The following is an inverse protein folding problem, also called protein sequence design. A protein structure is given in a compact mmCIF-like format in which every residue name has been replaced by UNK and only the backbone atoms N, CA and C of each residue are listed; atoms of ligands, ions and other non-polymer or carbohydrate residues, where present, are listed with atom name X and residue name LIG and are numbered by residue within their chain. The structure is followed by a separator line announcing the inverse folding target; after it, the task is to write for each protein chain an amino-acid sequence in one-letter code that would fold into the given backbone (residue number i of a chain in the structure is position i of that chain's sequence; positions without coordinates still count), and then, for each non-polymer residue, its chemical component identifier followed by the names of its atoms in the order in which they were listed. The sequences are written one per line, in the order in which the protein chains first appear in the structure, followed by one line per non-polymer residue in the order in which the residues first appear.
data_IF_949982231349
#
_entry.id   IF_949982231349
#
_cell.length_a   1.000
_cell.length_b   1.000
_cell.length_c   1.000
_cell.angle_alpha   90.00
_cell.angle_beta   90.00
_cell.angle_gamma   90.00
#
_symmetry.space_group_name_H-M   'P 1'
#
loop_
_entity.id
_entity.type
_entity.pdbx_description
1 polymer ?
#
# COMPACT_ATOMS: atom_id res chain seq x y z
N UNK A 1 7.04 16.66 9.08
CA UNK A 1 6.36 15.10 9.27
C UNK A 1 6.62 14.70 10.22
N UNK A 2 5.58 14.84 11.50
CA UNK A 2 6.00 13.65 12.64
C UNK A 2 6.15 12.17 11.93
N UNK A 3 6.96 11.69 12.54
CA UNK A 3 7.28 10.16 12.27
C UNK A 3 6.43 9.53 12.80
N UNK A 4 5.39 8.28 12.14
CA UNK A 4 4.80 7.10 13.55
C UNK A 4 5.85 6.41 14.60
N UNK A 5 5.36 6.37 15.34
CA UNK A 5 5.64 5.46 16.65
C UNK A 5 5.59 6.51 17.88
N UNK A 6 6.38 6.53 19.10
CA UNK A 6 6.21 6.71 19.86
C UNK A 6 4.98 7.08 20.34
N UNK A 7 4.40 7.88 21.98
CA UNK A 7 2.94 7.79 22.08
C UNK A 7 2.54 9.54 22.05
N UNK A 8 0.99 8.75 21.86
CA UNK A 8 0.45 10.37 20.83
C UNK A 8 0.38 11.48 22.27
N UNK A 9 0.44 12.58 22.14
CA UNK A 9 0.40 13.90 23.03
C UNK A 9 -0.91 13.76 23.31
N UNK A 10 -1.14 13.53 24.90
CA UNK A 10 -2.20 13.21 25.51
C UNK A 10 -3.81 14.50 25.01
N UNK A 11 -3.20 15.44 24.87
CA UNK A 11 -4.04 16.03 23.65
C UNK A 11 -4.45 16.02 22.41
N UNK A 12 -3.82 14.91 21.64
CA UNK A 12 -4.51 14.65 20.24
C UNK A 12 -5.35 13.06 20.59
N UNK A 13 -5.59 12.57 21.94
CA UNK A 13 -6.74 11.93 22.33
C UNK A 13 -8.23 12.17 22.09
N UNK A 14 -8.51 13.90 21.92
CA UNK A 14 -9.99 14.00 21.40
C UNK A 14 -10.14 13.90 20.00
N UNK A 15 -9.02 13.99 18.99
CA UNK A 15 -9.26 13.70 17.31
C UNK A 15 -9.14 12.66 16.94
N UNK A 16 -9.32 11.68 17.68
CA UNK A 16 -9.66 9.79 16.91
C UNK A 16 -10.50 10.27 15.84
N UNK A 17 -10.04 9.48 14.88
CA UNK A 17 -10.58 10.06 13.55
C UNK A 17 -10.52 7.92 13.01
N UNK A 18 -10.16 7.15 14.42
CA UNK A 18 -10.51 5.74 14.07
C UNK A 18 -11.56 5.11 13.90
N UNK A 19 -11.81 4.92 12.50
CA UNK A 19 -12.96 3.96 12.65
C UNK A 19 -13.10 2.51 11.85
N UNK A 20 -13.58 1.71 12.42
CA UNK A 20 -13.91 0.37 12.12
C UNK A 20 -15.24 -0.17 11.82
N UNK A 21 -15.84 -0.47 10.45
CA UNK A 21 -16.81 -0.70 9.74
C UNK A 21 -17.14 -2.10 9.12
N UNK A 22 -17.90 -2.78 9.13
CA UNK A 22 -18.14 -3.75 8.05
C UNK A 22 -17.49 -3.84 6.32
N UNK A 23 -17.58 -1.90 5.74
CA UNK A 23 -17.19 -1.46 4.59
C UNK A 23 -16.37 -0.92 4.19
N UNK A 24 -15.59 -0.54 5.51
CA UNK A 24 -14.68 0.20 5.24
C UNK A 24 -13.90 0.55 7.01
N UNK A 25 -12.28 0.44 7.14
CA UNK A 25 -11.46 0.95 8.33
C UNK A 25 -10.51 2.51 7.70
N UNK A 26 -10.74 3.33 8.79
CA UNK A 26 -9.75 3.93 9.22
C UNK A 26 -8.70 3.75 9.96
N UNK A 27 -7.03 4.02 9.75
CA UNK A 27 -6.22 3.70 11.13
C UNK A 27 -5.70 5.38 10.90
N UNK A 28 -6.00 5.69 11.74
CA UNK A 28 -4.93 7.49 11.89
C UNK A 28 -3.61 7.17 12.43
N UNK A 29 -2.75 8.23 11.74
CA UNK A 29 -1.55 7.94 12.00
C UNK A 29 -1.01 8.05 13.54
N UNK A 30 -2.00 8.80 14.31
CA UNK A 30 -2.13 8.81 15.80
C UNK A 30 -1.84 7.14 16.36
N UNK A 31 -2.90 6.51 15.51
CA UNK A 31 -2.85 5.08 16.40
C UNK A 31 -1.63 4.43 16.17
N UNK A 32 -0.52 4.72 15.14
CA UNK A 32 0.57 4.04 15.36
C UNK A 32 1.39 4.17 16.00
N UNK A 33 1.70 3.72 17.39
CA UNK A 33 2.75 4.13 18.30
C UNK A 33 3.31 3.02 19.02
N UNK A 34 4.57 3.22 19.59
CA UNK A 34 5.52 1.91 18.98
C UNK A 34 4.73 0.51 20.00
N UNK A 35 3.95 0.71 21.00
CA UNK A 35 3.23 -0.37 21.64
C UNK A 35 2.24 -1.36 20.84
N UNK A 36 2.13 -1.09 19.21
CA UNK A 36 1.61 -2.06 18.44
C UNK A 36 2.47 -2.07 17.35
N UNK A 37 3.55 -2.30 17.47
CA UNK A 37 5.08 -2.61 16.27
C UNK A 37 5.15 -3.90 16.70
N UNK A 38 5.25 -4.77 15.30
CA UNK A 38 5.28 -6.41 15.18
C UNK A 38 6.59 -6.12 15.00
N UNK A 39 7.38 -7.73 14.97
CA UNK A 39 8.51 -7.94 14.36
C UNK A 39 8.41 -9.28 13.34
N UNK A 40 9.15 -9.52 12.26
CA UNK A 40 8.99 -10.69 11.34
C UNK A 40 10.02 -11.46 11.65
N UNK A 41 9.91 -13.06 12.38
CA UNK A 41 10.95 -14.01 12.44
C UNK A 41 11.92 -13.85 11.35
N UNK A 42 13.35 -13.99 10.77
CA UNK A 42 14.06 -14.03 10.34
C UNK A 42 14.46 -12.31 9.77
N UNK A 43 13.87 -11.64 10.06
CA UNK A 43 14.31 -10.07 10.06
C UNK A 43 15.10 -9.55 11.35
N UNK A 44 16.23 -8.55 11.05
CA UNK A 44 16.85 -7.96 12.11
C UNK A 44 16.51 -6.41 12.41
N UNK A 45 17.20 -5.97 13.25
CA UNK A 45 17.02 -4.13 13.43
C UNK A 45 15.33 -3.98 12.41
N UNK A 46 14.78 -4.36 12.95
CA UNK A 46 13.05 -3.76 12.32
C UNK A 46 12.31 -3.90 13.18
N UNK A 47 10.69 -2.53 12.61
CA UNK A 47 10.30 -2.63 13.70
C UNK A 47 8.63 -2.45 12.06
N UNK A 48 7.40 -3.25 12.87
CA UNK A 48 6.38 -2.61 11.37
C UNK A 48 5.46 -2.42 11.96
N UNK A 49 4.11 -1.94 11.37
CA UNK A 49 3.11 -2.03 11.68
C UNK A 49 1.62 -2.44 10.79
N UNK A 50 1.27 -3.66 11.50
CA UNK A 50 0.59 -4.08 10.24
C UNK A 50 -0.57 -3.41 10.17
N UNK A 51 -0.39 -2.40 9.20
CA UNK A 51 -2.32 -1.44 8.79
C UNK A 51 -3.23 -2.58 7.95
N UNK A 52 -2.78 -4.12 7.44
CA UNK A 52 -4.16 -5.04 6.99
C UNK A 52 -3.73 -6.20 6.92
N UNK A 53 -3.91 -7.43 7.25
CA UNK A 53 -3.54 -8.73 7.03
C UNK A 53 -5.25 -9.55 6.99
N UNK A 54 -5.29 -10.62 6.24
CA UNK A 54 -6.49 -11.58 5.96
C UNK A 54 -7.31 -11.97 7.15
N UNK A 55 -6.03 -11.46 8.67
CA UNK A 55 -6.64 -12.53 10.02
C UNK A 55 -7.66 -11.70 10.65
N UNK A 56 -7.66 -10.19 10.48
CA UNK A 56 -8.08 -8.82 11.15
C UNK A 56 -9.81 -8.98 10.91
N UNK A 57 -10.56 -9.71 10.40
CA UNK A 57 -11.76 -9.58 9.40
C UNK A 57 -12.07 -8.27 9.08
N UNK A 58 -10.86 -7.80 8.46
CA UNK A 58 -10.86 -7.08 6.76
C UNK A 58 -9.41 -7.59 6.20
N UNK A 59 -9.82 -6.96 4.91
CA UNK A 59 -8.58 -7.34 4.05
C UNK A 59 -7.98 -8.53 3.75
N UNK A 60 -9.03 -8.97 2.76
CA UNK A 60 -9.66 -10.66 2.27
C UNK A 60 -8.12 -11.11 1.59
N UNK A 61 -7.64 -10.01 0.74
CA UNK A 61 -6.78 -10.73 -0.35
C UNK A 61 -5.13 -10.29 0.10
N UNK A 62 -5.01 -9.60 0.84
CA UNK A 62 -3.97 -9.16 1.00
C UNK A 62 -3.23 -8.79 2.32
N UNK A 63 -2.18 -8.72 2.59
CA UNK A 63 -1.42 -7.87 3.83
C UNK A 63 -0.39 -5.90 3.53
N UNK A 64 -0.67 -5.36 4.61
CA UNK A 64 0.05 -4.02 4.16
C UNK A 64 1.25 -4.25 4.93
N UNK A 65 1.72 -3.69 5.40
CA UNK A 65 2.82 -3.20 6.14
C UNK A 65 3.28 -2.37 6.08
N UNK A 66 3.40 -1.02 6.78
CA UNK A 66 4.27 -0.02 7.36
C UNK A 66 5.75 -0.39 8.07
N UNK A 67 6.68 -0.12 7.69
CA UNK A 67 8.13 -0.94 8.17
C UNK A 67 9.02 0.45 8.12
N UNK A 68 10.23 0.00 9.37
CA UNK A 68 11.00 0.80 9.77
C UNK A 68 12.19 0.01 9.67
N UNK A 69 13.43 0.38 9.04
CA UNK A 69 14.46 -1.05 9.46
C UNK A 69 15.67 0.19 9.51
N UNK A 70 15.98 -0.23 10.72
CA UNK A 70 17.25 0.40 11.38
C UNK A 70 18.54 0.14 10.47
N UNK A 71 19.54 0.95 10.97
CA UNK A 71 21.29 0.71 10.41
C UNK A 71 21.69 -0.03 10.43
N UNK A 72 22.09 -1.20 9.53
CA UNK A 72 22.49 -2.51 9.76
C UNK A 72 21.09 -3.97 9.93
N UNK A 73 20.01 -3.46 9.63
CA UNK A 73 18.93 -4.19 10.09
C UNK A 73 18.68 -4.65 8.14
N UNK A 74 17.52 -5.42 8.31
CA UNK A 74 17.39 -6.41 7.18
C UNK A 74 17.02 -7.81 7.13
N UNK A 75 17.10 -8.43 6.10
CA UNK A 75 16.56 -10.31 6.41
C UNK A 75 17.00 -10.65 4.88
N UNK A 76 17.68 -11.91 5.26
CA UNK A 76 18.37 -12.71 3.79
C UNK A 76 16.89 -13.57 3.32
N UNK A 77 15.88 -13.88 3.97
CA UNK A 77 15.06 -14.31 3.84
C UNK A 77 13.42 -14.02 4.27
N UNK A 78 12.99 -12.71 3.44
CA UNK A 78 12.24 -12.10 4.00
C UNK A 78 10.49 -12.42 3.82
N UNK A 79 10.96 -13.44 2.74
CA UNK A 79 9.31 -14.14 2.40
C UNK A 79 9.55 -15.59 2.57
N UNK A 80 8.69 -16.14 3.37
CA UNK A 80 8.82 -17.32 3.87
C UNK A 80 7.32 -18.01 3.26
N UNK A 81 6.26 -17.26 2.24
CA UNK A 81 5.53 -18.27 1.85
C UNK A 81 5.45 -18.44 0.02
N UNK A 82 5.54 -19.76 -0.06
CA UNK A 82 6.26 -19.63 -1.80
C UNK A 82 5.23 -19.02 -2.60
N UNK A 83 4.04 -18.89 -2.32
CA UNK A 83 2.69 -18.63 -3.18
C UNK A 83 2.66 -16.89 -3.31
N UNK A 84 3.26 -16.34 -2.45
CA UNK A 84 3.35 -14.95 -1.69
C UNK A 84 3.93 -14.12 -2.93
N UNK A 85 3.41 -13.44 -3.80
CA UNK A 85 3.90 -11.94 -4.27
C UNK A 85 4.19 -10.75 -3.69
N UNK A 86 5.37 -9.82 -3.27
CA UNK A 86 5.62 -8.39 -2.64
C UNK A 86 5.77 -7.60 -3.51
N UNK A 87 5.22 -6.52 -3.30
CA UNK A 87 5.37 -5.09 -3.45
C UNK A 87 6.17 -4.43 -2.32
N UNK A 88 7.05 -3.88 -2.54
CA UNK A 88 7.66 -2.49 -1.95
C UNK A 88 7.66 -1.48 -2.84
N UNK A 89 7.66 -0.42 -1.92
CA UNK A 89 7.40 0.99 -1.74
C UNK A 89 8.24 1.50 -0.83
N UNK A 90 9.01 2.17 -1.46
CA UNK A 90 10.41 2.91 -0.32
C UNK A 90 10.05 4.57 -0.52
N UNK A 91 9.69 5.09 1.18
CA UNK A 91 9.07 6.32 1.40
C UNK A 91 10.05 7.63 1.87
N UNK A 92 11.29 6.64 2.58
CA UNK A 92 12.42 7.54 3.01
C UNK A 92 13.63 6.45 3.45
N UNK A 93 14.43 7.23 3.65
CA UNK A 93 15.88 6.50 3.18
C UNK A 93 16.33 5.62 2.51
N UNK A 94 17.56 4.79 2.47
CA UNK A 94 17.66 4.00 1.69
C UNK A 94 18.51 2.55 1.93
N UNK A 95 17.69 1.32 0.68
CA UNK A 95 17.97 0.27 0.81
C UNK A 95 18.75 -0.43 -0.23
N UNK A 96 19.00 -1.30 0.37
CA UNK A 96 19.53 -2.31 -1.07
C UNK A 96 18.72 -3.53 -0.96
N UNK A 97 18.19 -3.79 -2.08
CA UNK A 97 17.26 -5.33 -2.29
C UNK A 97 18.08 -6.10 -3.48
N UNK A 98 18.34 -6.91 -2.86
CA UNK A 98 18.66 -8.36 -4.16
C UNK A 98 17.88 -9.12 -4.47
N UNK A 99 17.76 -9.25 -5.87
CA UNK A 99 16.69 -10.44 -6.27
C UNK A 99 17.66 -11.18 -6.96
N UNK A 100 17.47 -12.81 -6.47
CA UNK A 100 18.46 -13.64 -6.85
C UNK A 100 19.98 -13.28 -6.50
N UNK A 101 20.89 -12.98 -7.13
CA UNK A 101 22.20 -12.31 -8.02
C UNK A 101 22.25 -10.74 -7.94
N UNK A 102 21.37 -10.02 -8.34
CA UNK A 102 21.59 -8.81 -8.65
C UNK A 102 21.02 -7.95 -7.61
N UNK A 103 21.50 -7.01 -7.09
CA UNK A 103 21.71 -6.00 -6.31
C UNK A 103 21.20 -4.70 -6.67
N UNK A 104 20.04 -3.97 -6.31
CA UNK A 104 19.33 -3.00 -6.30
C UNK A 104 19.56 -2.02 -5.40
N UNK A 105 20.07 -0.71 -6.00
CA UNK A 105 19.47 0.47 -4.89
C UNK A 105 18.44 1.28 -5.07
N UNK A 106 17.60 1.37 -3.71
CA UNK A 106 16.50 1.81 -3.70
C UNK A 106 16.08 3.02 -2.55
N UNK A 107 15.93 4.07 -3.44
CA UNK A 107 15.22 5.15 -2.77
C UNK A 107 14.05 5.43 -2.72
N UNK A 108 13.67 6.94 -2.27
CA UNK A 108 12.35 6.98 -2.24
C UNK A 108 11.86 7.42 -3.02
N UNK A 109 10.70 6.75 -3.54
CA UNK A 109 9.86 6.31 -4.94
C UNK A 109 10.25 5.38 -5.19
N UNK A 110 11.26 4.33 -4.82
CA UNK A 110 11.58 2.97 -5.67
C UNK A 110 10.65 2.17 -5.16
N UNK A 111 10.20 1.61 -6.45
CA UNK A 111 9.46 0.17 -6.70
C UNK A 111 10.09 -0.88 -6.71
N UNK A 112 9.82 -1.83 -6.56
CA UNK A 112 9.80 -3.28 -6.11
C UNK A 112 8.74 -4.20 -6.68
N UNK A 113 8.44 -5.23 -7.51
CA UNK A 113 8.19 -6.11 -7.89
C UNK A 113 8.24 -7.71 -7.66
N UNK A 114 7.86 -8.21 -6.47
CA UNK A 114 8.73 -9.53 -6.25
C UNK A 114 7.40 -10.80 -6.53
N UNK A 115 7.53 -11.58 -7.66
CA UNK A 115 6.68 -12.66 -7.60
C UNK A 115 6.66 -13.77 -6.84
N UNK A 116 5.74 -14.74 -6.46
CA UNK A 116 5.94 -15.91 -6.26
C UNK A 116 7.39 -17.04 -6.07
N UNK A 117 7.55 -17.10 -5.07
CA UNK A 117 9.40 -17.95 -4.80
C UNK A 117 10.00 -17.17 -5.14
N UNK A 118 10.45 -15.91 -5.30
CA UNK A 118 11.12 -15.09 -5.45
C UNK A 118 12.36 -15.13 -4.63
N UNK A 119 13.32 -15.52 -4.49
CA UNK A 119 14.18 -15.60 -3.87
C UNK A 119 14.79 -14.01 -3.56
N UNK A 120 14.45 -13.05 -2.62
CA UNK A 120 15.05 -11.93 -2.52
C UNK A 120 15.60 -12.05 -0.87
N UNK A 121 16.70 -10.48 -0.81
CA UNK A 121 17.35 -10.03 0.39
C UNK A 121 16.90 -8.56 0.34
N UNK A 122 17.13 -8.67 1.84
CA UNK A 122 16.96 -6.58 1.85
C UNK A 122 18.01 -6.08 2.93
N UNK A 123 18.52 -5.05 2.62
CA UNK A 123 19.60 -4.17 4.04
C UNK A 123 19.25 -2.70 3.79
N UNK A 124 19.62 -2.63 4.75
CA UNK A 124 19.58 -0.97 5.46
C UNK A 124 20.83 -0.40 5.68
N UNK A 125 21.94 0.46 4.94
CA UNK A 125 22.67 0.38 5.76
C UNK A 125 22.47 1.67 6.59
N UNK A 126 21.24 2.69 6.32
CA UNK A 126 21.12 3.84 7.13
C UNK A 126 19.66 3.85 7.20
N UNK A 127 19.01 4.31 8.39
CA UNK A 127 17.44 4.04 8.74
C UNK A 127 16.78 3.72 7.51
N UNK A 128 15.74 3.36 7.30
CA UNK A 128 15.06 3.50 6.44
C UNK A 128 13.18 3.09 6.48
N UNK A 129 12.76 3.66 5.96
CA UNK A 129 10.87 3.26 5.76
C UNK A 129 10.55 2.63 4.45
N UNK A 130 9.64 1.74 5.09
CA UNK A 130 9.02 1.45 3.40
C UNK A 130 7.72 0.50 3.54
N UNK A 131 7.05 0.55 2.70
CA UNK A 131 5.54 -0.23 2.52
C UNK A 131 5.87 -1.56 2.13
N UNK A 132 5.33 -2.28 2.65
CA UNK A 132 5.51 -3.94 1.70
C UNK A 132 4.42 -4.45 1.81
N UNK A 133 3.43 -4.94 0.55
CA UNK A 133 2.29 -5.18 0.24
C UNK A 133 2.46 -6.71 -0.16
N UNK A 134 1.59 -7.76 0.60
CA UNK A 134 1.77 -8.89 0.17
C UNK A 134 0.72 -9.61 -0.41
N UNK A 135 0.22 -10.36 -1.34
CA UNK A 135 -0.93 -11.19 -1.60
C UNK A 135 -0.63 -12.44 -1.84
N UNK A 136 -1.35 -13.35 -1.82
CA UNK A 136 -0.66 -14.39 -2.70
C UNK A 136 -1.63 -14.74 -4.23
N UNK A 137 -0.32 -14.59 -4.96
CA UNK A 137 -0.63 -14.94 -6.65
C UNK A 137 -1.44 -15.68 -6.88
N UNK A 138 -2.84 -15.62 -7.55
CA UNK A 138 -3.60 -16.45 -7.92
C UNK A 138 -3.41 -16.73 -9.19
N UNK A 139 -3.17 -18.02 -9.42
CA UNK A 139 -3.03 -18.74 -10.80
C UNK A 139 -4.53 -18.87 -11.54
N UNK A 140 -3.91 -18.59 -13.29
CA UNK A 140 -5.19 -18.28 -14.31
C UNK A 140 -4.64 -18.54 -15.50
N UNK A 141 -5.62 -20.33 -16.33
CA UNK A 141 -5.21 -20.37 -17.59
C UNK A 141 -4.07 -19.93 -17.95
N UNK A 142 -3.21 -20.65 -18.51
CA UNK A 142 -2.27 -19.73 -19.79
C UNK A 142 -1.82 -18.57 -19.51
N UNK A 143 -1.61 -18.26 -17.93
CA UNK A 143 -0.85 -17.16 -17.31
C UNK A 143 -0.06 -17.76 -16.32
N UNK A 144 1.45 -16.96 -16.71
CA UNK A 144 2.08 -16.97 -15.59
C UNK A 144 2.80 -15.55 -15.12
N UNK A 145 3.13 -16.02 -13.63
CA UNK A 145 3.66 -15.01 -12.48
C UNK A 145 4.48 -13.95 -13.51
N UNK A 146 4.46 -13.08 -13.42
CA UNK A 146 5.53 -11.63 -14.33
C UNK A 146 6.67 -11.88 -13.44
N UNK A 147 8.05 -11.65 -14.13
CA UNK A 147 9.11 -11.81 -13.58
C UNK A 147 9.27 -10.64 -13.02
N UNK A 148 10.37 -10.73 -11.45
CA UNK A 148 10.74 -9.78 -10.83
C UNK A 148 11.09 -8.40 -11.88
N UNK A 149 11.23 -7.23 -11.11
CA UNK A 149 11.63 -5.60 -11.37
C UNK A 149 11.53 -4.57 -10.20
N UNK A 150 12.52 -4.01 -10.48
CA UNK A 150 12.76 -2.44 -10.19
C UNK A 150 12.43 -1.55 -10.53
N UNK A 151 11.89 -0.57 -10.27
CA UNK A 151 11.65 0.50 -10.97
C UNK A 151 11.77 2.10 -9.89
N UNK A 152 11.22 3.34 -10.30
CA UNK A 152 10.95 4.35 -9.57
C UNK A 152 9.54 4.71 -10.05
N UNK A 153 9.15 5.86 -9.40
CA UNK A 153 7.81 6.46 -9.50
C UNK A 153 8.56 7.49 -10.33
N UNK A 154 9.86 8.18 -10.38
CA UNK A 154 10.09 9.27 -11.17
C UNK A 154 10.59 8.51 -12.46
N UNK A 155 10.17 7.46 -12.96
CA UNK A 155 10.35 6.78 -13.90
C UNK A 155 9.36 6.39 -14.91
N UNK A 156 8.10 6.84 -14.07
CA UNK A 156 6.73 6.70 -14.74
C UNK A 156 6.08 7.79 -14.88
N UNK A 157 5.19 7.64 -15.92
CA UNK A 157 4.21 8.91 -16.32
C UNK A 157 3.27 8.67 -15.60
N UNK A 158 2.54 9.93 -15.04
CA UNK A 158 1.47 10.08 -14.82
C UNK A 158 0.42 10.21 -15.63
N UNK A 159 -0.89 9.33 -15.48
CA UNK A 159 -1.69 9.34 -16.85
C UNK A 159 -2.93 10.46 -15.97
N UNK A 160 -3.53 11.26 -16.55
CA UNK A 160 -4.31 11.78 -16.25
C UNK A 160 -5.78 11.22 -16.15
N UNK A 161 -6.59 11.84 -15.09
CA UNK A 161 -8.17 10.95 -15.70
C UNK A 161 -8.38 11.84 -16.51
N UNK A 162 -9.69 11.57 -17.06
CA UNK A 162 -10.36 12.42 -18.14
C UNK A 162 -11.44 13.34 -17.78
N UNK A 163 -11.55 14.20 -18.17
CA UNK A 163 -12.58 15.41 -17.67
C UNK A 163 -12.13 15.76 -16.45
N UNK A 164 -10.57 16.10 -16.07
CA UNK A 164 -10.23 16.50 -14.40
C UNK A 164 -9.30 17.42 -14.89
N UNK A 165 -9.60 18.01 -15.51
CA UNK A 165 -8.17 19.25 -15.95
C UNK A 165 -7.04 18.99 -15.24
N UNK A 166 -6.17 17.73 -15.37
CA UNK A 166 -4.82 17.12 -14.56
C UNK A 166 -5.42 17.46 -13.09
N UNK A 167 -5.94 17.46 -12.93
CA UNK A 167 -6.07 16.97 -11.44
C UNK A 167 -6.24 16.45 -10.57
N UNK A 168 -6.22 14.92 -11.52
CA UNK A 168 -6.61 14.05 -11.00
C UNK A 168 -5.77 12.95 -12.23
N UNK A 169 -4.67 11.94 -11.26
CA UNK A 169 -3.69 11.50 -12.16
C UNK A 169 -3.13 10.27 -10.68
N UNK A 170 -3.07 8.93 -12.01
CA UNK A 170 -2.41 7.86 -11.38
C UNK A 170 -1.03 7.37 -12.14
N UNK A 171 0.24 7.02 -11.24
CA UNK A 171 1.19 6.94 -11.69
C UNK A 171 1.11 5.28 -11.54
N UNK A 172 0.96 4.75 -12.95
CA UNK A 172 0.78 3.05 -12.52
C UNK A 172 2.20 2.66 -12.49
N UNK A 173 3.29 1.70 -12.00
CA UNK A 173 3.97 0.77 -12.00
C UNK A 173 3.91 -0.58 -13.12
N UNK A 174 2.63 -1.06 -13.20
CA UNK A 174 2.32 -2.00 -14.25
C UNK A 174 1.21 -1.54 -15.13
N UNK A 175 1.55 -2.79 -16.30
CA UNK A 175 0.22 -2.25 -17.62
C UNK A 175 -1.10 -2.32 -17.04
N UNK A 176 -2.02 -1.84 -16.70
CA UNK A 176 -3.42 -2.67 -16.00
C UNK A 176 -4.05 -3.62 -17.05
N UNK A 177 -3.47 -3.73 -17.81
CA UNK A 177 -4.24 -4.45 -19.11
C UNK A 177 -3.24 -5.73 -19.25
N UNK A 178 -2.45 -6.16 -18.62
CA UNK A 178 -1.43 -7.27 -18.43
C UNK A 178 -1.89 -8.08 -16.93
N UNK A 179 -2.58 -9.12 -17.80
CA UNK A 179 -3.48 -9.88 -16.94
C UNK A 179 -2.68 -10.81 -16.29
N UNK A 180 -1.12 -11.02 -16.59
CA UNK A 180 -0.54 -11.75 -15.13
C UNK A 180 -0.30 -11.11 -13.74
N UNK A 181 -0.37 -9.70 -14.24
CA UNK A 181 -0.63 -9.01 -12.69
C UNK A 181 -1.78 -9.31 -12.21
N UNK A 182 -2.58 -10.02 -10.96
CA UNK A 182 -3.53 -10.10 -10.45
C UNK A 182 -3.77 -9.04 -8.76
N UNK A 183 -3.07 -7.70 -8.95
CA UNK A 183 -2.93 -6.68 -8.39
C UNK A 183 -2.27 -5.70 -8.93
N UNK A 184 -2.60 -4.64 -8.44
CA UNK A 184 -1.96 -3.29 -9.11
C UNK A 184 -1.75 -2.60 -7.52
N UNK A 185 -0.38 -2.22 -7.41
CA UNK A 185 -0.02 -0.96 -6.56
C UNK A 185 0.22 0.05 -7.65
N UNK A 186 -0.56 1.79 -7.07
CA UNK A 186 -0.23 2.78 -8.03
C UNK A 186 -0.10 3.77 -6.82
N UNK A 187 0.20 4.59 -7.42
CA UNK A 187 0.49 6.39 -6.81
C UNK A 187 -0.82 7.23 -7.45
N UNK A 188 -2.06 7.19 -6.88
CA UNK A 188 -3.24 8.30 -7.15
C UNK A 188 -3.34 9.99 -6.10
N UNK A 189 -2.71 11.05 -7.60
CA UNK A 189 -2.37 12.03 -6.83
C UNK A 189 -3.37 13.24 -7.13
N UNK A 190 -4.03 13.78 -6.07
CA UNK A 190 -5.10 15.12 -6.84
C UNK A 190 -4.42 16.40 -6.31
N UNK A 191 -4.27 17.21 -7.44
CA UNK A 191 -4.07 19.00 -7.33
C UNK A 191 -5.04 19.31 -6.32
N UNK A 192 -4.70 20.72 -5.66
CA UNK A 192 -6.01 21.42 -4.74
C UNK A 192 -7.55 20.94 -5.23
N UNK A 193 -8.10 20.84 -4.62
CA UNK A 193 -9.80 20.68 -5.43
C UNK A 193 -9.75 19.58 -6.28
N UNK A 194 -8.68 19.10 -6.46
CA UNK A 194 -8.85 17.84 -7.43
C UNK A 194 -10.47 16.53 -6.56
N UNK A 195 -11.50 16.06 -7.48
CA UNK A 195 -12.01 15.24 -6.96
C UNK A 195 -12.52 13.93 -7.71
N UNK A 196 -13.12 12.93 -7.34
CA UNK A 196 -13.81 12.04 -7.57
C UNK A 196 -15.25 12.17 -7.48
N UNK A 197 -15.70 13.04 -8.59
CA UNK A 197 -17.10 13.62 -8.58
C UNK A 197 -18.37 13.15 -8.51
N UNK A 198 -17.92 11.50 -8.43
CA UNK A 198 -19.09 10.40 -8.66
C UNK A 198 -18.85 9.61 -7.15
N UNK A 199 -20.10 9.13 -6.74
CA UNK A 199 -19.95 7.71 -5.66
C UNK A 199 -19.48 6.24 -6.87
N UNK A 200 -17.98 6.21 -6.38
CA UNK A 200 -17.82 4.89 -7.74
C UNK A 200 -17.67 3.64 -6.66
N UNK A 201 -17.83 2.39 -7.17
CA UNK A 201 -17.80 0.78 -6.69
C UNK A 201 -17.05 0.79 -7.19
N UNK A 202 -16.03 -0.40 -6.98
CA UNK A 202 -15.50 -1.29 -7.53
C UNK A 202 -15.10 -3.14 -6.92
N UNK A 203 -15.46 -3.61 -7.67
CA UNK A 203 -15.38 -5.42 -7.15
C UNK A 203 -14.00 -5.60 -6.44
N UNK A 204 -12.70 -4.73 -6.74
CA UNK A 204 -11.68 -4.51 -6.19
C UNK A 204 -12.00 -4.63 -4.62
N UNK A 205 -10.98 -5.16 -3.52
CA UNK A 205 -10.34 -4.43 -2.29
C UNK A 205 -9.76 -3.73 -2.35
N UNK A 206 -9.62 -2.30 -1.46
CA UNK A 206 -8.48 -1.23 -1.40
C UNK A 206 -8.11 -1.50 -0.63
N UNK A 207 -6.21 -0.76 -0.29
CA UNK A 207 -5.66 -0.66 0.89
C UNK A 207 -5.07 0.63 0.42
N UNK A 208 -5.16 1.57 1.14
CA UNK A 208 -4.76 3.19 0.34
C UNK A 208 -4.01 4.00 1.54
N UNK A 209 -3.06 4.51 2.14
CA UNK A 209 -1.79 4.87 2.48
C UNK A 209 -1.56 6.10 2.46
N UNK A 210 -2.32 7.42 2.57
CA UNK A 210 -1.66 8.76 2.52
C UNK A 210 -0.66 8.92 2.67
N UNK A 211 0.06 9.66 1.23
CA UNK A 211 1.34 9.51 1.21
C UNK A 211 1.66 10.99 1.94
N UNK A 212 0.86 12.04 1.39
CA UNK A 212 0.68 13.64 1.23
C UNK A 212 -0.60 13.87 1.32
N UNK A 213 -0.51 15.15 2.15
CA UNK A 213 -1.85 16.36 1.90
C UNK A 213 -3.11 15.89 2.72
N UNK A 214 -4.22 16.73 2.44
CA UNK A 214 -5.58 16.50 3.14
C UNK A 214 -6.42 16.11 2.13
N UNK A 215 -7.44 15.18 2.11
CA UNK A 215 -8.81 14.95 1.92
C UNK A 215 -9.96 14.80 2.77
N UNK A 216 -11.02 15.05 2.21
CA UNK A 216 -12.63 14.12 2.87
C UNK A 216 -12.70 13.64 1.70
N UNK A 217 -12.98 12.09 2.32
CA UNK A 217 -13.54 11.14 1.48
C UNK A 217 -14.44 10.51 1.51
N UNK A 218 -15.72 10.10 1.07
CA UNK A 218 -16.70 9.49 1.48
C UNK A 218 -16.18 8.33 1.53
N UNK A 219 -16.49 7.47 2.16
CA UNK A 219 -16.44 6.09 2.65
C UNK A 219 -17.38 5.30 2.63
N UNK A 220 -18.79 5.32 1.88
CA UNK A 220 -19.86 4.36 2.43
C UNK A 220 -20.92 5.54 2.60
N UNK A 221 -21.56 5.45 3.52
CA UNK A 221 -22.24 6.84 3.85
C UNK A 221 -22.02 7.87 4.79
N UNK A 222 -20.31 7.90 5.16
CA UNK A 222 -19.78 8.74 5.80
C UNK A 222 -18.61 9.68 4.94
N UNK A 223 -18.85 10.58 5.38
CA UNK A 223 -17.53 11.54 5.55
C UNK A 223 -16.49 11.48 6.23
N UNK A 224 -15.32 11.45 6.07
CA UNK A 224 -14.03 11.22 6.67
C UNK A 224 -12.73 12.04 6.11
N UNK A 225 -12.25 12.87 7.28
CA UNK A 225 -11.57 14.02 7.07
C UNK A 225 -9.73 12.78 7.06
N UNK A 226 -9.28 12.83 5.77
CA UNK A 226 -7.86 11.77 5.61
C UNK A 226 -6.59 12.67 6.05
N UNK A 227 -5.26 12.16 6.48
CA UNK A 227 -4.06 13.27 6.27
C UNK A 227 -2.88 12.27 5.98
N UNK A 228 -2.07 12.85 5.42
CA UNK A 228 -0.50 12.21 5.25
C UNK A 228 -0.28 11.23 6.59
N UNK A 229 0.02 9.72 6.59
CA UNK A 229 0.52 8.82 7.51
C UNK A 229 -0.83 8.09 7.82
N UNK A 230 -2.13 8.63 7.27
CA UNK A 230 -3.52 7.37 7.73
C UNK A 230 -3.88 6.39 6.46
N UNK A 231 -4.12 5.33 6.68
CA UNK A 231 -4.57 3.97 6.27
C UNK A 231 -5.61 3.82 6.27
N UNK A 232 -6.60 3.83 5.16
CA UNK A 232 -7.76 3.42 4.67
C UNK A 232 -7.79 2.00 3.93
N UNK A 233 -8.56 1.41 4.66
CA UNK A 233 -9.29 -0.23 3.63
C UNK A 233 -10.58 -0.02 3.55
N UNK A 234 -11.13 -0.18 2.14
CA UNK A 234 -12.30 -0.28 1.60
C UNK A 234 -12.64 -1.96 1.09
N UNK A 235 -13.72 -2.27 1.81
CA UNK A 235 -14.22 -3.58 0.86
C UNK A 235 -14.71 -3.17 -0.50
N UNK A 236 -14.50 -4.66 -1.20
CA UNK A 236 -15.60 -4.43 -2.59
C UNK A 236 -16.86 -4.04 -2.96
N UNK A 237 -16.81 -3.55 -3.17
CA UNK A 237 -18.26 -2.46 -3.70
C UNK A 237 -18.10 -1.40 -2.46
N UNK A 238 -17.37 -0.96 -1.48
CA UNK A 238 -17.32 0.15 -0.84
C UNK A 238 -17.78 1.18 -1.39
N UNK A 239 -18.90 1.71 -1.50
CA UNK A 239 -19.20 3.39 -2.00
C UNK A 239 -18.06 4.34 -1.86
N UNK A 240 -17.30 5.57 -2.74
CA UNK A 240 -16.41 5.83 -2.65
C UNK A 240 -16.26 7.70 -3.34
N UNK A 241 -16.19 8.45 -2.72
CA UNK A 241 -15.62 9.46 -3.61
C UNK A 241 -14.50 10.66 -2.98
N UNK A 242 -14.14 11.79 -3.63
CA UNK A 242 -12.98 12.08 -2.86
C UNK A 242 -12.59 13.59 -3.30
N UNK A 243 -12.79 14.39 -2.11
CA UNK A 243 -12.33 15.84 -2.27
C UNK A 243 -10.94 16.23 -1.30
N UNK A 244 -10.02 16.74 -2.35
CA UNK A 244 -8.99 17.11 -2.45
C UNK A 244 -8.78 18.48 -1.75
N UNK A 245 -9.10 18.81 -0.41
CA UNK A 245 -9.30 20.18 0.00
C UNK A 245 -8.47 20.72 0.71
N UNK A 246 -7.47 20.18 0.85
CA UNK A 246 -5.79 20.64 1.70
C UNK A 246 -5.27 21.84 1.05
N UNK A 247 -4.49 22.44 1.42
CA UNK A 247 -3.79 23.51 0.53
C UNK A 247 -2.64 23.37 -0.63
N UNK A 248 -2.07 21.91 -0.61
CA UNK A 248 -1.67 21.26 -1.15
C UNK A 248 -1.99 19.89 -1.56
N UNK A 249 -1.27 19.43 -2.47
CA UNK A 249 -1.44 17.88 -3.52
C UNK A 249 -1.97 16.99 -2.41
N UNK A 250 -2.78 15.77 -2.91
CA UNK A 250 -3.35 15.10 -2.27
C UNK A 250 -3.00 13.59 -2.79
N UNK A 251 -2.16 12.86 -2.32
CA UNK A 251 -1.43 11.67 -2.78
C UNK A 251 -1.48 10.38 -1.84
N UNK A 252 -1.90 8.93 -2.55
CA UNK A 252 -1.54 8.16 -1.68
C UNK A 252 -0.97 7.04 -2.46
N UNK A 253 -0.77 5.83 -1.78
CA UNK A 253 -0.25 4.69 -2.21
C UNK A 253 -1.43 3.67 -2.24
N UNK A 254 -2.34 2.95 -3.43
CA UNK A 254 -2.92 2.40 -3.43
C UNK A 254 -3.07 0.93 -4.03
N UNK A 255 -3.34 -0.04 -2.92
CA UNK A 255 -3.55 -1.29 -3.36
C UNK A 255 -4.58 -1.45 -4.31
N UNK A 256 -5.10 -2.35 -4.85
CA UNK A 256 -6.08 -2.79 -5.27
C UNK A 256 -6.02 -4.69 -6.16
N UNK A 257 -6.64 -5.44 -5.70
CA UNK A 257 -6.97 -6.68 -6.03
C UNK A 257 -7.65 -7.12 -7.64
N UNK A 258 -7.68 -7.72 -8.13
CA UNK A 258 -7.97 -8.38 -9.24
C UNK A 258 -8.34 -7.28 -10.96
N UNK A 259 -7.57 -7.86 -11.78
CA UNK A 259 -7.81 -6.95 -13.02
C UNK A 259 -8.49 -8.33 -13.88
N UNK A 260 -9.09 -9.36 -13.33
CA UNK A 260 -9.13 -10.93 -14.07
C UNK A 260 -10.00 -11.02 -12.91
N UNK A 261 -10.72 -12.33 -14.37
CA UNK A 261 -12.05 -13.33 -13.53
C UNK A 261 -11.09 -13.94 -12.53
N UNK A 262 -11.81 -14.46 -11.45
CA UNK A 262 -11.65 -15.18 -10.61
C UNK A 262 -12.24 -16.71 -10.50
N UNK A 263 -11.38 -17.54 -10.27
CA UNK A 263 -11.96 -18.80 -10.29
C UNK A 263 -13.15 -19.51 -9.45
N UNK A 264 -14.43 -19.71 -9.76
CA UNK A 264 -15.60 -19.83 -9.18
C UNK A 264 -15.64 -21.09 -8.63
N UNK A 265 -14.55 -22.40 -8.87
CA UNK A 265 -14.34 -23.01 -7.90
C UNK A 265 -13.35 -22.86 -6.64
N UNK A 266 -13.95 -22.65 -5.43
CA UNK A 266 -13.35 -21.89 -4.41
C UNK A 266 -12.13 -23.13 -4.09
N UNK A 267 -10.73 -22.09 -3.88
CA UNK A 267 -9.84 -22.64 -3.20
C UNK A 267 -9.56 -21.35 -2.46
N UNK A 268 -10.81 -21.36 -1.63
CA UNK A 268 -10.50 -20.61 -0.26
C UNK A 268 -9.84 -21.78 0.75
N UNK A 269 -8.83 -21.95 0.38
CA UNK A 269 -8.18 -22.57 1.39
C UNK A 269 -8.52 -22.12 3.02
N UNK A 270 -8.98 -22.46 4.14
CA UNK A 270 -9.18 -22.34 5.06
C UNK A 270 -7.85 -23.11 5.29
#
# INVERSE_FOLDING_TARGET
MTRPGGLPPQTALHTQRAVFTDSYAVIPRGCMTDIVTSFLPGWRGMRMWVLARPMTGFSETFSHYLMEIGAGGGSDAPETDPTAQGILYVTDGHLTLTIEDISYDMDPGGYAYLPPGCRWTIAARAPARLHWIRKRWQPAPGVTAPAAFVTTQAAQVPVAMPDTDGRWATTRFVDPADMAHDCHVNIVAFQPGGTIPFEETHVMEHGLFVLEGKAVYRLNRDWVEVEAGDFMWLRAFCPQACYAGGPGPFRYLLYKDVNRHAALAGTFGI
#
